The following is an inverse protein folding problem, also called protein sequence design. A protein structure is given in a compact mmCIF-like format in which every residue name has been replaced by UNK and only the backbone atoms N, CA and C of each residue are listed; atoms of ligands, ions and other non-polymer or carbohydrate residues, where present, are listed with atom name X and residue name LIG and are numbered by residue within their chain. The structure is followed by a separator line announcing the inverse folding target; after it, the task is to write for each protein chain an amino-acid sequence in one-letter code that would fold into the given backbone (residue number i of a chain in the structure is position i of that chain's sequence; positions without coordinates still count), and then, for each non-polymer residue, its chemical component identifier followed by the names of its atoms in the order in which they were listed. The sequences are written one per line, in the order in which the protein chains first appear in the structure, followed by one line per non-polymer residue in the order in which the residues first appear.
data_IF_223533738264
#
_entry.id   IF_223533738264
#
_cell.length_a   1.000
_cell.length_b   1.000
_cell.length_c   1.000
_cell.angle_alpha   90.00
_cell.angle_beta   90.00
_cell.angle_gamma   90.00
#
_symmetry.space_group_name_H-M   'P 1'
#
loop_
_entity.id
_entity.type
_entity.pdbx_description
1 polymer ?
#
# COMPACT_ATOMS: atom_id res chain seq x y z
N UNK A 1 1.18 27.03 8.53
CA UNK A 1 -0.52 26.06 8.15
C UNK A 1 -0.59 25.79 7.03
N UNK A 2 -0.19 26.76 5.94
CA UNK A 2 -0.58 26.49 4.39
C UNK A 2 0.56 25.27 3.95
N UNK A 3 2.05 25.34 4.87
CA UNK A 3 2.94 24.22 4.51
C UNK A 3 2.58 22.83 4.74
N UNK A 4 2.19 22.46 5.51
CA UNK A 4 1.54 21.00 6.17
C UNK A 4 0.30 20.93 5.13
N UNK A 5 -1.02 21.91 4.78
CA UNK A 5 -2.30 21.94 4.00
C UNK A 5 -1.66 21.56 2.66
N UNK A 6 -0.59 22.30 1.66
CA UNK A 6 -0.06 21.68 0.61
C UNK A 6 0.86 20.12 0.28
N UNK A 7 1.62 19.82 1.68
CA UNK A 7 1.99 18.54 1.78
C UNK A 7 0.95 17.56 1.51
N UNK A 8 -0.53 17.73 2.52
CA UNK A 8 -1.13 16.74 3.69
C UNK A 8 -2.16 17.06 1.59
N UNK A 9 -1.83 17.67 0.99
CA UNK A 9 -2.56 17.56 -0.48
C UNK A 9 -2.23 17.31 -1.48
N UNK A 10 -0.92 17.22 -1.58
CA UNK A 10 0.42 16.28 -2.67
C UNK A 10 0.17 14.68 -2.11
N UNK A 11 0.59 14.64 -0.93
CA UNK A 11 0.08 13.30 -0.87
C UNK A 11 -1.41 12.74 -0.47
N UNK A 12 -2.68 13.13 -0.48
CA UNK A 12 -3.60 12.62 -1.07
C UNK A 12 -3.73 12.80 -2.47
N UNK A 13 -3.40 13.55 -3.24
CA UNK A 13 -3.04 13.54 -4.88
C UNK A 13 -2.45 12.56 -5.33
N UNK A 14 -1.18 11.94 -4.48
CA UNK A 14 -0.25 10.97 -4.67
C UNK A 14 -0.46 9.55 -4.38
N UNK A 15 -1.15 9.49 -3.55
CA UNK A 15 -2.48 8.03 -2.94
C UNK A 15 -3.54 8.43 -3.90
N UNK A 16 -3.93 9.49 -4.69
CA UNK A 16 -5.23 9.10 -5.23
C UNK A 16 -4.70 8.68 -6.76
N UNK A 17 -3.71 8.89 -7.61
CA UNK A 17 -2.98 8.85 -8.08
C UNK A 17 -2.68 7.59 -8.60
N UNK A 18 -2.40 7.14 -7.66
CA UNK A 18 -2.02 5.24 -7.09
C UNK A 18 -3.06 4.90 -7.31
N UNK A 19 -4.22 5.24 -6.82
CA UNK A 19 -5.97 4.34 -6.97
C UNK A 19 -5.98 4.34 -8.27
N UNK A 20 -5.71 5.05 -9.39
CA UNK A 20 -6.44 5.12 -10.63
C UNK A 20 -6.18 4.07 -11.35
N UNK A 21 -4.68 3.54 -12.07
CA UNK A 21 -4.16 2.53 -12.65
C UNK A 21 -4.99 1.19 -12.17
N UNK A 22 -6.10 0.98 -10.55
CA UNK A 22 -6.47 -0.02 -10.46
C UNK A 22 -7.61 -0.11 -11.09
N UNK A 23 -8.22 1.21 -11.09
CA UNK A 23 -9.91 1.35 -11.57
C UNK A 23 -9.87 1.48 -12.91
N UNK A 24 -8.75 1.79 -13.91
CA UNK A 24 -8.53 1.51 -15.17
C UNK A 24 -8.35 0.33 -15.67
N UNK A 25 -8.20 -0.66 -14.73
CA UNK A 25 -7.61 -2.18 -14.98
C UNK A 25 -8.80 -2.64 -14.61
N UNK A 26 -9.93 -2.03 -14.21
CA UNK A 26 -11.34 -2.86 -14.67
C UNK A 26 -12.24 -2.75 -15.68
N UNK A 27 -12.40 -4.05 -15.84
CA UNK A 27 -12.63 -4.32 -17.43
C UNK A 27 -14.71 -3.92 -17.50
N UNK A 28 -14.45 -3.51 -18.63
CA UNK A 28 -15.65 -2.80 -18.87
C UNK A 28 -17.12 -3.40 -18.33
N UNK A 29 -16.63 -4.19 -18.61
CA UNK A 29 -17.87 -6.14 -18.45
C UNK A 29 -18.27 -6.04 -16.84
N UNK A 30 -17.52 -5.70 -15.72
CA UNK A 30 -17.95 -5.96 -14.21
C UNK A 30 -19.23 -4.95 -13.88
N UNK A 31 -18.89 -4.30 -14.34
CA UNK A 31 -20.35 -3.01 -14.41
C UNK A 31 -21.59 -3.52 -15.10
N UNK A 32 -21.49 -4.49 -16.33
CA UNK A 32 -22.82 -4.51 -17.18
C UNK A 32 -23.60 -5.44 -16.60
N UNK A 33 -24.92 -5.79 -16.37
CA UNK A 33 -26.22 -6.46 -15.91
C UNK A 33 -25.50 -7.73 -16.86
N UNK A 34 -25.15 -8.96 -16.19
CA UNK A 34 -25.13 -10.45 -16.78
C UNK A 34 -26.58 -9.96 -17.56
N UNK A 35 -25.78 -10.45 -19.57
CA UNK A 35 -26.91 -10.84 -20.62
C UNK A 35 -27.06 -12.25 -20.55
N UNK A 36 -28.02 -12.65 -20.37
CA UNK A 36 -28.73 -14.08 -20.10
C UNK A 36 -27.92 -14.98 -21.09
N UNK A 37 -27.08 -15.80 -20.66
CA UNK A 37 -26.48 -17.17 -21.67
C UNK A 37 -25.35 -16.77 -22.22
N UNK A 38 -24.41 -15.50 -22.00
CA UNK A 38 -23.03 -14.98 -22.14
C UNK A 38 -22.02 -15.95 -21.19
N UNK A 39 -21.34 -16.66 -21.67
CA UNK A 39 -20.49 -17.17 -20.78
C UNK A 39 -19.38 -16.71 -19.97
N UNK A 40 -19.27 -14.91 -19.76
CA UNK A 40 -19.06 -14.61 -18.91
C UNK A 40 -20.09 -14.28 -17.35
N UNK A 41 -20.78 -14.71 -17.32
CA UNK A 41 -21.87 -15.29 -16.22
C UNK A 41 -20.81 -15.83 -14.78
N UNK A 42 -19.77 -16.33 -15.34
CA UNK A 42 -18.54 -16.40 -14.42
C UNK A 42 -17.93 -15.60 -14.07
N UNK A 43 -17.88 -14.55 -13.08
CA UNK A 43 -17.14 -14.15 -12.32
C UNK A 43 -15.77 -15.19 -11.93
N UNK A 44 -14.88 -14.84 -12.10
CA UNK A 44 -13.63 -15.98 -12.38
C UNK A 44 -13.23 -16.14 -10.52
N UNK A 45 -14.36 -17.20 -10.17
CA UNK A 45 -13.79 -17.65 -9.14
C UNK A 45 -12.68 -18.73 -9.34
N UNK A 46 -11.51 -18.86 -10.07
CA UNK A 46 -10.63 -19.41 -10.11
C UNK A 46 -9.78 -18.69 -8.71
N UNK A 47 -9.14 -20.13 -8.29
CA UNK A 47 -8.57 -19.45 -6.88
C UNK A 47 -7.28 -18.38 -7.54
N UNK A 48 -6.65 -18.99 -8.75
CA UNK A 48 -5.90 -17.95 -9.05
C UNK A 48 -6.05 -15.97 -9.31
N UNK A 49 -7.21 -15.94 -10.12
CA UNK A 49 -7.87 -14.67 -10.10
C UNK A 49 -7.93 -14.13 -8.66
N UNK A 50 -8.22 -14.53 -7.80
CA UNK A 50 -8.14 -14.09 -6.14
C UNK A 50 -7.16 -13.80 -5.98
N UNK A 51 -5.78 -14.92 -5.95
CA UNK A 51 -4.70 -14.73 -5.77
C UNK A 51 -3.81 -13.19 -6.21
N UNK A 52 -3.86 -13.35 -7.13
CA UNK A 52 -3.31 -12.02 -8.51
C UNK A 52 -4.07 -11.07 -8.32
N UNK A 53 -5.94 -10.77 -7.31
CA UNK A 53 -6.32 -9.56 -6.65
C UNK A 53 -5.61 -9.23 -5.17
N UNK A 54 -5.43 -10.47 -4.26
CA UNK A 54 -4.78 -10.46 -3.11
C UNK A 54 -3.55 -9.67 -3.34
N UNK A 55 -2.67 -10.44 -4.50
CA UNK A 55 -0.95 -9.48 -4.29
C UNK A 55 -0.92 -8.53 -4.94
N UNK A 56 -2.18 -7.96 -5.74
CA UNK A 56 -2.05 -6.54 -5.97
C UNK A 56 -2.01 -5.43 -4.71
N UNK A 57 -3.15 -6.04 -3.63
CA UNK A 57 -3.46 -5.64 -2.18
C UNK A 57 -2.13 -5.54 -1.41
N UNK A 58 -1.69 -7.03 -1.53
CA UNK A 58 -0.22 -6.73 -0.55
C UNK A 58 0.74 -5.80 -1.13
N UNK A 59 1.16 -5.45 -2.75
CA UNK A 59 2.15 -4.91 -3.13
C UNK A 59 1.63 -3.29 -2.71
N UNK A 60 0.46 -3.02 -2.59
CA UNK A 60 -0.13 -1.68 -2.04
C UNK A 60 0.56 -1.42 -0.70
N UNK A 61 -0.30 -2.42 0.10
CA UNK A 61 0.26 -2.01 1.27
C UNK A 61 1.32 -2.10 1.83
N UNK A 62 2.55 -3.00 1.44
CA UNK A 62 3.82 -2.57 0.95
C UNK A 62 4.31 -1.31 0.60
N UNK A 63 3.73 -0.54 -0.53
CA UNK A 63 3.98 0.56 -0.99
C UNK A 63 3.95 1.32 0.00
N UNK A 64 2.58 1.55 0.67
CA UNK A 64 1.97 2.72 1.40
C UNK A 64 2.97 2.68 2.58
N UNK A 65 3.12 1.78 3.67
CA UNK A 65 3.76 1.31 4.93
C UNK A 65 5.35 2.03 4.48
N UNK A 66 5.99 1.33 3.30
CA UNK A 66 6.88 1.90 3.20
C UNK A 66 7.41 3.61 2.94
N UNK A 67 5.98 4.00 1.92
CA UNK A 67 6.32 5.12 1.60
C UNK A 67 6.22 5.97 3.18
N UNK A 68 4.96 6.02 3.95
CA UNK A 68 5.13 6.45 5.08
C UNK A 68 6.56 6.58 6.14
N UNK A 69 7.08 4.84 6.09
CA UNK A 69 8.09 4.88 6.73
C UNK A 69 9.79 5.83 6.32
N UNK A 70 10.03 5.92 5.41
CA UNK A 70 10.62 6.84 4.83
C UNK A 70 10.51 8.29 5.21
N UNK A 71 9.25 8.95 5.29
CA UNK A 71 8.39 10.10 5.26
C UNK A 71 9.16 9.99 6.97
N UNK A 72 8.87 9.31 7.90
CA UNK A 72 9.01 9.31 8.94
C UNK A 72 11.10 9.22 9.31
N UNK A 73 11.28 8.64 8.35
CA UNK A 73 12.93 8.24 8.59
C UNK A 73 14.06 10.50 7.96
N UNK A 74 12.74 10.62 7.12
CA UNK A 74 13.09 12.01 7.04
C UNK A 74 13.10 13.16 7.99
N UNK A 75 11.64 12.70 8.46
CA UNK A 75 11.36 13.71 9.59
C UNK A 75 12.52 13.67 11.23
N UNK A 76 12.62 12.36 11.14
CA UNK A 76 13.44 11.94 12.01
C UNK A 76 15.19 12.42 11.81
N UNK A 77 15.40 12.19 10.50
CA UNK A 77 17.09 13.03 10.15
C UNK A 77 17.25 14.52 11.05
N UNK A 78 15.97 15.30 9.92
CA UNK A 78 15.71 16.75 10.68
C UNK A 78 16.06 17.03 12.12
N UNK A 79 15.08 16.20 12.82
CA UNK A 79 15.46 16.02 14.44
C UNK A 79 16.39 15.90 14.74
N UNK A 80 17.36 14.96 13.99
CA UNK A 80 18.92 14.86 14.99
C UNK A 80 19.82 15.83 14.85
N UNK A 81 19.34 16.53 13.47
CA UNK A 81 20.59 17.61 13.03
C UNK A 81 20.34 18.82 13.41
N UNK A 82 18.96 19.50 13.54
CA UNK A 82 18.37 20.46 14.01
C UNK A 82 18.07 20.93 15.22
N UNK A 83 17.75 19.73 15.95
CA UNK A 83 16.37 19.79 17.10
C UNK A 83 17.05 19.81 18.41
N UNK A 84 18.59 20.03 18.43
CA UNK A 84 18.97 19.82 19.95
C UNK A 84 18.23 18.49 20.87
N UNK A 85 18.93 18.58 21.96
CA UNK A 85 18.62 17.68 23.00
C UNK A 85 17.44 17.09 23.03
N UNK A 86 16.09 17.57 23.06
CA UNK A 86 15.11 17.31 22.82
C UNK A 86 14.24 16.90 21.38
N UNK A 87 14.52 17.26 20.32
CA UNK A 87 14.64 17.13 18.80
C UNK A 87 15.48 15.63 18.79
N UNK A 88 16.25 15.34 19.18
CA UNK A 88 16.77 13.90 19.39
C UNK A 88 16.20 12.83 19.79
N UNK A 89 15.25 13.40 20.96
CA UNK A 89 14.38 12.12 21.42
C UNK A 89 13.14 11.96 20.88
N UNK A 90 12.66 13.39 19.99
CA UNK A 90 11.03 12.90 19.31
C UNK A 90 11.59 12.40 18.32
N UNK A 91 12.84 12.73 17.64
CA UNK A 91 13.83 12.08 16.12
C UNK A 91 13.63 10.58 16.39
N UNK A 92 14.21 9.83 17.62
CA UNK A 92 14.29 8.23 17.99
C UNK A 92 12.97 7.57 17.93
N UNK A 93 11.65 8.49 18.67
CA UNK A 93 10.48 8.40 18.19
C UNK A 93 10.23 8.13 16.75
N UNK A 94 10.07 8.49 16.16
CA UNK A 94 10.21 8.91 14.77
C UNK A 94 10.34 7.79 14.16
N UNK A 95 11.98 7.45 14.76
CA UNK A 95 12.52 5.99 13.69
C UNK A 95 11.96 4.79 14.04
N UNK A 96 11.48 4.65 15.19
CA UNK A 96 10.55 3.59 16.26
C UNK A 96 9.70 3.32 15.12
N UNK A 97 8.72 4.68 14.84
CA UNK A 97 7.71 4.38 13.87
C UNK A 97 8.17 3.83 12.47
N UNK A 98 8.74 4.52 12.04
CA UNK A 98 9.33 4.04 10.73
C UNK A 98 9.86 2.69 10.72
N UNK A 99 10.29 1.78 11.55
CA UNK A 99 10.95 1.00 11.92
C UNK A 99 9.94 -0.26 11.97
N UNK A 100 8.49 0.51 12.23
CA UNK A 100 7.27 -0.79 12.80
C UNK A 100 6.89 -0.84 11.31
N UNK A 101 7.16 0.31 10.81
CA UNK A 101 5.92 0.61 9.30
C UNK A 101 6.84 -0.44 7.97
N UNK A 102 7.84 -0.11 8.12
CA UNK A 102 8.85 -1.28 7.27
C UNK A 102 8.68 -2.80 8.31
N UNK A 103 8.44 -3.09 9.09
CA UNK A 103 8.48 -4.30 9.45
C UNK A 103 7.05 -5.06 9.03
N UNK A 104 5.70 -4.08 9.01
CA UNK A 104 4.94 -4.44 8.29
C UNK A 104 4.61 -4.32 6.96
N UNK A 105 5.26 -3.78 6.10
CA UNK A 105 5.61 -3.88 4.77
C UNK A 105 6.35 -4.79 4.44
N UNK A 106 7.16 -5.11 5.20
CA UNK A 106 8.14 -6.16 4.22
C UNK A 106 7.07 -7.83 4.94
N UNK A 107 5.90 -7.98 6.04
CA UNK A 107 5.36 -9.05 6.16
C UNK A 107 4.24 -9.32 4.95
N UNK A 108 3.42 -7.76 4.84
CA UNK A 108 2.52 -7.63 3.41
C UNK A 108 3.62 -8.15 2.41
N UNK A 109 4.81 -7.71 1.89
CA UNK A 109 5.47 -8.39 0.74
C UNK A 109 5.57 -10.10 0.55
N UNK A 110 5.85 -10.63 2.39
CA UNK A 110 6.15 -11.52 2.19
C UNK A 110 4.78 -12.43 1.91
N UNK A 111 3.29 -12.07 2.65
CA UNK A 111 2.22 -12.63 2.29
C UNK A 111 1.87 -13.40 1.17
N UNK A 112 1.97 -12.74 -0.06
CA UNK A 112 1.86 -12.88 -1.32
C UNK A 112 2.35 -14.52 -1.22
N UNK A 113 3.63 -14.50 -1.56
CA UNK A 113 4.24 -15.89 -1.36
C UNK A 113 4.28 -17.02 -0.13
N UNK A 114 3.98 -16.65 0.17
CA UNK A 114 2.92 -17.79 1.36
C UNK A 114 1.93 -18.27 0.90
N UNK A 115 0.82 -16.95 0.58
CA UNK A 115 -0.49 -17.93 -0.56
C UNK A 115 -0.27 -18.78 -1.18
N UNK A 116 0.17 -18.23 -2.38
CA UNK A 116 1.19 -18.85 -3.51
C UNK A 116 1.63 -20.30 -3.19
N UNK A 117 2.34 -20.35 -1.95
CA UNK A 117 3.26 -21.58 -1.37
C UNK A 117 2.85 -22.70 -1.20
N UNK A 118 1.07 -21.75 -0.27
CA UNK A 118 0.34 -23.32 0.29
C UNK A 118 -0.75 -23.54 -0.94
N UNK A 119 -1.55 -22.65 -1.65
CA UNK A 119 -2.23 -23.14 -3.16
C UNK A 119 -1.34 -23.89 -3.86
N UNK A 120 -0.20 -23.48 -4.13
CA UNK A 120 0.20 -24.66 -5.48
C UNK A 120 1.20 -25.78 -4.82
N UNK A 121 1.02 -26.15 -3.42
CA UNK A 121 1.30 -27.23 -2.85
C UNK A 121 0.43 -28.44 -1.85
N UNK A 122 -0.91 -27.49 -2.57
CA UNK A 122 -2.28 -28.31 -2.36
C UNK A 122 -3.37 -29.44 -3.51
#
# INVERSE_FOLDING_TARGET
MIKYITLSLLVFVFLFALVMPVLADLPPEDFRLPEPGSGSDQVPISGEALIARIGTIGNWVFAIFLAISIIYILMAAFGFVTGGPEGVGEARQKLIYAAIGIAIALLAAGFDDIIRAIVTNA
#
